data_IF_239749878362
#
_entry.id   IF_239749878362
#
_cell.length_a   1.000
_cell.length_b   1.000
_cell.length_c   1.000
_cell.angle_alpha   90.00
_cell.angle_beta   90.00
_cell.angle_gamma   90.00
#
_symmetry.space_group_name_H-M   'P 1'
#
loop_
_entity.id
_entity.type
_entity.pdbx_description
1 polymer ?
#
# COMPACT_ATOMS: atom_id res chain seq x y z
N UNK A 1 -3.94 43.22 -56.59
CA UNK A 1 -3.31 43.15 -54.88
C UNK A 1 -3.46 41.24 -54.93
N UNK A 2 -4.57 40.52 -55.09
CA UNK A 2 -4.74 38.93 -55.08
C UNK A 2 -3.54 38.66 -55.55
N UNK A 3 -2.90 38.53 -56.60
CA UNK A 3 -1.58 38.10 -56.92
C UNK A 3 -0.52 38.34 -56.75
N UNK A 4 -0.75 39.44 -56.03
CA UNK A 4 0.81 39.95 -55.14
C UNK A 4 0.75 38.86 -53.77
N UNK A 5 -0.67 38.95 -53.11
CA UNK A 5 -0.64 37.80 -51.74
C UNK A 5 -0.06 36.47 -52.00
N UNK A 6 -0.27 36.12 -53.32
CA UNK A 6 -0.10 34.27 -53.64
C UNK A 6 1.12 34.55 -54.03
N UNK A 7 2.02 35.53 -54.26
CA UNK A 7 3.63 35.44 -54.78
C UNK A 7 4.46 35.60 -53.02
N UNK A 8 3.55 36.41 -52.34
CA UNK A 8 3.87 36.67 -50.88
C UNK A 8 4.36 34.86 -50.26
N UNK A 9 2.72 34.51 -50.20
CA UNK A 9 2.32 33.09 -49.30
C UNK A 9 3.48 31.86 -50.00
N UNK A 10 3.46 32.14 -51.33
CA UNK A 10 4.60 30.95 -51.84
C UNK A 10 6.26 31.23 -51.37
N UNK A 11 6.52 32.53 -51.29
CA UNK A 11 8.03 32.63 -51.06
C UNK A 11 8.03 32.40 -49.56
N UNK A 12 7.25 32.36 -48.90
CA UNK A 12 6.85 32.19 -47.02
C UNK A 12 7.40 30.75 -46.65
N UNK A 13 6.66 29.77 -47.76
CA UNK A 13 6.55 28.45 -47.62
C UNK A 13 8.05 27.63 -47.89
N UNK A 14 8.33 28.08 -49.17
CA UNK A 14 10.12 27.92 -49.69
C UNK A 14 11.02 27.91 -48.64
N UNK A 15 10.72 29.15 -47.82
CA UNK A 15 12.07 30.10 -46.63
C UNK A 15 11.76 28.78 -45.68
N UNK A 16 10.46 28.16 -45.23
CA UNK A 16 10.35 27.33 -44.59
C UNK A 16 11.42 25.95 -44.23
N UNK A 17 11.56 25.04 -45.68
CA UNK A 17 11.31 24.07 -46.24
C UNK A 17 13.31 23.96 -45.89
N UNK A 18 13.79 24.64 -46.22
CA UNK A 18 15.21 25.00 -46.78
C UNK A 18 16.30 25.06 -45.07
N UNK A 19 15.21 25.37 -44.26
CA UNK A 19 15.75 25.16 -42.52
C UNK A 19 15.77 24.24 -41.68
N UNK A 20 15.03 23.21 -42.22
CA UNK A 20 14.38 22.37 -41.39
C UNK A 20 15.49 20.95 -41.25
N UNK A 21 16.19 20.81 -42.51
CA UNK A 21 17.29 19.99 -43.17
C UNK A 21 18.59 20.48 -42.32
N UNK A 22 18.97 20.73 -41.72
CA UNK A 22 20.14 21.54 -40.80
C UNK A 22 20.12 21.97 -40.02
N UNK A 23 18.71 21.72 -39.24
CA UNK A 23 18.66 21.47 -37.78
C UNK A 23 18.19 19.79 -37.50
N UNK A 24 18.06 19.28 -38.16
CA UNK A 24 17.59 17.80 -37.89
C UNK A 24 19.37 17.08 -37.12
N UNK A 25 20.34 17.34 -37.88
CA UNK A 25 21.83 16.89 -37.79
C UNK A 25 22.20 17.26 -36.66
N UNK A 26 22.01 18.16 -35.79
CA UNK A 26 22.20 18.61 -34.35
C UNK A 26 21.18 17.96 -33.25
N UNK A 27 20.55 17.72 -33.57
CA UNK A 27 19.18 16.65 -32.62
C UNK A 27 19.49 14.71 -32.52
N UNK A 28 20.03 14.70 -33.55
CA UNK A 28 20.42 13.34 -33.50
C UNK A 28 21.59 12.46 -32.34
N UNK A 29 22.45 13.53 -32.33
CA UNK A 29 23.57 13.01 -31.59
C UNK A 29 22.84 13.53 -29.80
N UNK A 30 22.10 14.07 -29.84
CA UNK A 30 21.36 14.29 -28.43
C UNK A 30 20.14 13.55 -28.08
N UNK A 31 19.40 12.75 -28.80
CA UNK A 31 18.97 12.06 -28.62
C UNK A 31 19.03 10.58 -28.56
N UNK A 32 20.10 10.57 -29.32
CA UNK A 32 20.56 9.20 -29.04
C UNK A 32 21.31 8.91 -27.91
N UNK A 33 22.40 9.67 -27.41
CA UNK A 33 22.81 9.91 -25.62
C UNK A 33 22.06 9.93 -24.67
N UNK A 34 20.88 10.44 -24.68
CA UNK A 34 19.78 10.48 -23.87
C UNK A 34 19.42 9.00 -23.59
N UNK A 35 18.91 8.33 -24.99
CA UNK A 35 18.17 7.08 -25.43
C UNK A 35 19.51 5.88 -24.40
N UNK A 36 20.49 5.84 -24.37
CA UNK A 36 21.60 4.98 -24.38
C UNK A 36 21.72 5.08 -22.83
N UNK A 37 21.60 6.55 -22.32
CA UNK A 37 21.46 6.81 -20.67
C UNK A 37 20.29 6.35 -20.18
N UNK A 38 19.57 6.49 -20.57
CA UNK A 38 18.18 5.32 -20.45
C UNK A 38 18.23 4.08 -20.24
N UNK A 39 18.54 3.37 -20.95
CA UNK A 39 18.99 1.97 -20.92
C UNK A 39 20.22 1.78 -19.83
N UNK A 40 20.96 2.34 -20.14
CA UNK A 40 21.99 1.56 -18.76
C UNK A 40 21.26 1.66 -17.38
N UNK A 41 20.68 2.80 -17.67
CA UNK A 41 19.76 3.04 -15.75
C UNK A 41 18.72 1.88 -15.87
N UNK A 42 18.07 1.64 -16.63
CA UNK A 42 17.12 0.56 -16.79
C UNK A 42 17.64 -0.73 -16.88
N UNK A 43 18.89 -1.13 -17.24
CA UNK A 43 19.68 -1.90 -16.73
C UNK A 43 20.61 -2.42 -15.18
N UNK A 44 20.48 -0.76 -14.15
CA UNK A 44 21.31 -1.06 -13.09
C UNK A 44 20.49 -0.92 -12.18
N UNK A 45 19.58 -0.60 -12.01
CA UNK A 45 18.17 -0.20 -11.22
C UNK A 45 17.77 -1.68 -10.73
N UNK A 46 17.66 -2.68 -11.73
CA UNK A 46 16.69 -4.07 -11.41
C UNK A 46 18.23 -4.99 -10.24
N UNK A 47 18.94 -4.99 -10.94
CA UNK A 47 20.06 -5.66 -10.05
C UNK A 47 20.47 -4.88 -8.78
N UNK A 48 20.70 -3.75 -8.84
CA UNK A 48 20.48 -3.05 -7.30
C UNK A 48 19.28 -3.26 -6.27
N UNK A 49 18.11 -3.20 -7.02
CA UNK A 49 16.85 -3.60 -6.59
C UNK A 49 16.84 -4.70 -6.09
N UNK A 50 16.47 -6.05 -6.84
CA UNK A 50 17.00 -7.57 -6.33
C UNK A 50 17.96 -7.78 -5.49
N UNK A 51 19.22 -6.92 -5.37
CA UNK A 51 20.28 -7.35 -4.97
C UNK A 51 20.23 -6.61 -2.69
N UNK A 52 19.26 -5.37 -2.86
CA UNK A 52 18.70 -5.19 -1.54
C UNK A 52 18.00 -6.19 -1.03
N UNK A 53 16.67 -6.32 -2.00
CA UNK A 53 15.93 -7.15 -1.48
C UNK A 53 16.13 -8.90 -1.10
N UNK A 54 17.33 -9.04 -1.78
CA UNK A 54 17.90 -10.46 -1.38
C UNK A 54 18.58 -10.28 0.52
N UNK A 55 19.26 -9.55 0.05
CA UNK A 55 20.01 -9.00 1.34
C UNK A 55 19.17 -9.42 2.91
N UNK A 56 17.78 -8.23 2.94
CA UNK A 56 17.00 -8.38 3.91
C UNK A 56 16.08 -9.57 4.30
N UNK A 57 16.25 -10.81 3.22
CA UNK A 57 15.36 -11.92 3.72
C UNK A 57 16.69 -12.99 3.93
N UNK A 58 18.07 -12.85 4.06
CA UNK A 58 19.12 -13.31 4.45
C UNK A 58 19.08 -13.09 6.25
N UNK A 59 18.90 -11.90 5.82
CA UNK A 59 19.49 -11.55 7.74
C UNK A 59 17.58 -11.99 8.59
N UNK A 60 16.71 -12.19 8.30
CA UNK A 60 15.54 -12.45 8.91
C UNK A 60 15.45 -13.69 8.98
N UNK A 61 16.26 -14.96 8.21
CA UNK A 61 16.33 -16.81 8.50
C UNK A 61 17.41 -16.46 9.63
N UNK A 62 18.49 -15.86 9.41
CA UNK A 62 19.21 -15.58 10.14
C UNK A 62 18.83 -16.07 11.91
N UNK A 63 18.29 -15.24 12.15
CA UNK A 63 17.22 -14.33 13.38
C UNK A 63 16.64 -16.14 13.70
N UNK A 64 16.03 -15.94 13.00
CA UNK A 64 15.10 -17.43 13.28
C UNK A 64 15.66 -18.24 13.54
N UNK A 65 16.92 -18.59 12.99
CA UNK A 65 17.29 -19.79 13.38
C UNK A 65 18.43 -20.02 15.00
N UNK A 66 18.50 -18.73 15.78
CA UNK A 66 19.10 -18.42 16.47
C UNK A 66 18.12 -18.53 17.90
N UNK A 67 16.44 -18.53 17.78
CA UNK A 67 15.65 -18.64 18.67
C UNK A 67 14.58 -19.94 18.66
N UNK A 68 15.50 -21.07 18.67
CA UNK A 68 15.19 -22.17 18.95
C UNK A 68 15.34 -22.69 20.38
N UNK A 69 14.97 -22.66 21.03
CA UNK A 69 14.65 -23.34 22.51
C UNK A 69 15.10 -24.55 22.64
N UNK A 70 15.80 -25.42 22.49
CA UNK A 70 16.50 -26.88 22.81
C UNK A 70 16.10 -26.60 24.26
N UNK A 71 15.15 -27.84 24.79
CA UNK A 71 14.74 -28.44 26.04
C UNK A 71 14.68 -27.73 27.34
N UNK A 72 13.36 -27.99 27.47
CA UNK A 72 12.97 -28.13 28.77
C UNK A 72 11.64 -29.21 29.34
N UNK A 73 11.28 -29.68 29.73
CA UNK A 73 10.96 -30.69 30.46
C UNK A 73 9.12 -30.92 30.21
N UNK A 74 9.21 -31.86 29.55
CA UNK A 74 7.90 -32.81 29.89
C UNK A 74 7.39 -32.61 31.13
N UNK A 75 5.90 -32.33 31.38
CA UNK A 75 5.25 -32.74 32.57
C UNK A 75 4.07 -32.52 32.10
N UNK A 76 3.46 -34.02 31.84
CA UNK A 76 2.30 -34.72 31.94
C UNK A 76 1.35 -34.06 32.96
N UNK A 77 0.43 -33.22 32.99
CA UNK A 77 -0.83 -32.99 33.50
C UNK A 77 -1.73 -33.96 33.76
N UNK A 78 -2.24 -34.83 34.94
CA UNK A 78 -3.79 -35.56 34.49
C UNK A 78 -4.61 -34.51 35.06
N UNK A 79 -5.92 -35.24 34.39
CA UNK A 79 -7.29 -34.40 34.06
C UNK A 79 -7.71 -34.59 35.24
N UNK A 80 -8.39 -33.72 35.81
CA UNK A 80 -9.64 -33.58 36.74
C UNK A 80 -9.19 -32.68 38.21
N UNK A 81 -9.54 -31.61 37.97
CA UNK A 81 -11.30 -30.98 39.10
C UNK A 81 -11.71 -29.30 39.13
N UNK A 82 -12.63 -29.62 39.01
CA UNK A 82 -13.82 -28.52 38.81
C UNK A 82 -13.53 -27.69 40.46
N UNK A 83 -13.17 -26.67 40.56
CA UNK A 83 -13.62 -26.14 41.94
C UNK A 83 -13.41 -24.79 41.27
N UNK A 84 -14.94 -23.90 41.50
CA UNK A 84 -15.19 -22.51 41.31
C UNK A 84 -14.51 -22.21 42.69
N UNK A 85 -13.41 -20.90 42.40
CA UNK A 85 -13.25 -19.59 43.24
C UNK A 85 -13.52 -18.40 42.60
N UNK A 86 -14.42 -18.20 43.12
CA UNK A 86 -15.17 -16.62 43.23
C UNK A 86 -14.66 -16.16 44.27
N UNK A 87 -13.31 -15.48 43.72
CA UNK A 87 -12.31 -14.32 44.07
C UNK A 87 -13.45 -12.92 44.24
N UNK A 88 -13.90 -12.70 44.62
CA UNK A 88 -14.66 -11.01 45.02
C UNK A 88 -13.50 -10.24 45.66
N UNK A 89 -12.10 -9.03 45.22
CA UNK A 89 -11.65 -8.63 45.43
C UNK A 89 -11.90 -7.26 45.57
N UNK A 90 -12.94 -6.68 46.27
CA UNK A 90 -13.08 -5.32 46.07
C UNK A 90 -12.11 -4.74 47.21
N UNK A 91 -10.90 -4.03 45.59
CA UNK A 91 -9.52 -3.19 46.01
C UNK A 91 -9.99 -1.86 45.87
N UNK A 92 -11.00 -1.17 46.54
CA UNK A 92 -10.97 0.44 46.27
C UNK A 92 -9.59 0.91 46.73
N UNK A 93 -8.74 1.11 45.69
CA UNK A 93 -7.41 1.97 46.06
C UNK A 93 -7.28 1.94 44.35
N UNK A 94 -7.14 3.15 44.08
CA UNK A 94 -6.12 4.16 43.16
C UNK A 94 -6.78 4.08 41.39
N UNK A 95 -7.56 5.57 42.06
CA UNK A 95 -7.35 6.02 41.00
C UNK A 95 -6.09 6.73 41.11
N UNK A 96 -5.39 6.96 39.82
CA UNK A 96 -3.96 7.60 38.90
C UNK A 96 -2.92 6.44 39.60
N UNK A 97 -2.84 5.53 38.22
CA UNK A 97 -1.52 5.32 38.29
C UNK A 97 -1.66 4.08 36.96
N UNK A 98 -2.54 4.81 35.99
CA UNK A 98 -2.36 3.94 34.66
C UNK A 98 -1.59 4.81 33.44
N UNK A 99 -0.32 3.99 33.11
CA UNK A 99 0.48 4.67 32.52
C UNK A 99 -0.16 4.95 31.24
N UNK A 100 0.62 5.33 29.60
CA UNK A 100 -0.30 5.28 28.70
C UNK A 100 -0.95 3.79 28.33
N UNK A 101 -2.18 4.04 28.38
CA UNK A 101 -2.72 2.69 27.80
C UNK A 101 -2.15 2.57 26.18
N UNK A 102 -1.41 1.56 25.36
CA UNK A 102 -1.30 0.98 24.67
C UNK A 102 -2.89 1.25 23.76
N UNK A 103 -2.51 1.99 22.49
CA UNK A 103 -3.93 2.15 21.68
C UNK A 103 -4.34 0.89 21.72
N UNK A 104 -5.55 0.62 21.91
CA UNK A 104 -6.52 -0.42 21.77
C UNK A 104 -6.77 -0.71 19.94
N UNK A 105 -5.57 -1.58 19.15
CA UNK A 105 -5.81 -1.38 18.19
C UNK A 105 -6.79 -3.32 17.87
N UNK A 106 -8.18 -3.11 17.21
CA UNK A 106 -9.32 -3.74 16.63
C UNK A 106 -8.83 -3.72 14.91
N UNK A 107 -8.69 -5.62 14.89
CA UNK A 107 -8.74 -5.60 13.46
C UNK A 107 -9.84 -6.22 12.83
N UNK A 108 -10.80 -6.27 12.13
CA UNK A 108 -11.81 -7.02 11.87
C UNK A 108 -11.67 -7.29 9.84
N UNK A 109 -12.16 -8.78 9.44
CA UNK A 109 -12.61 -8.40 8.51
C UNK A 109 -13.42 -7.72 7.77
N UNK A 110 -13.66 -7.33 6.57
CA UNK A 110 -14.29 -6.58 5.62
C UNK A 110 -16.30 -6.95 6.07
N UNK A 111 -16.24 -8.01 6.12
CA UNK A 111 -17.75 -8.44 6.87
C UNK A 111 -18.02 -8.37 7.69
N UNK A 112 -16.96 -8.38 9.01
CA UNK A 112 -17.09 -7.81 10.26
C UNK A 112 -16.98 -6.45 10.55
N UNK A 113 -16.45 -5.69 9.57
CA UNK A 113 -16.08 -4.42 9.67
C UNK A 113 -17.32 -3.34 10.39
N UNK A 114 -18.41 -3.37 10.41
CA UNK A 114 -20.10 -2.90 10.73
C UNK A 114 -19.29 -3.26 11.78
N UNK A 115 -19.10 -4.01 12.30
CA UNK A 115 -19.46 -4.04 14.20
C UNK A 115 -18.28 -3.23 14.72
N UNK A 116 -17.29 -2.90 14.50
CA UNK A 116 -16.45 -1.58 14.75
C UNK A 116 -17.12 -0.02 14.98
N UNK A 117 -16.95 -0.42 16.65
CA UNK A 117 -17.65 1.23 16.84
C UNK A 117 -17.16 2.42 16.03
N UNK A 118 -18.50 3.13 15.00
CA UNK A 118 -17.92 4.23 14.35
C UNK A 118 -17.14 3.94 12.72
N UNK A 119 -17.29 3.13 12.01
CA UNK A 119 -16.43 2.59 11.06
C UNK A 119 -17.01 3.33 10.03
N UNK A 120 -16.44 3.72 9.04
CA UNK A 120 -17.04 4.69 8.47
C UNK A 120 -17.15 4.27 6.88
N UNK A 121 -16.86 2.90 6.83
CA UNK A 121 -17.63 1.90 5.47
C UNK A 121 -18.63 1.24 6.40
N UNK A 122 -19.82 0.79 5.05
CA UNK A 122 -20.26 -0.35 5.35
C UNK A 122 -20.34 -0.85 4.11
N UNK A 123 -20.30 -2.49 4.12
CA UNK A 123 -20.31 -3.13 3.19
C UNK A 123 -21.59 -4.23 2.89
N UNK A 124 -22.78 -3.65 3.20
CA UNK A 124 -23.82 -4.46 3.33
C UNK A 124 -23.94 -4.62 1.77
N UNK A 125 -24.34 -5.61 0.91
CA UNK A 125 -24.66 -6.25 -0.37
C UNK A 125 -23.49 -6.23 -1.09
N UNK A 126 -22.22 -6.28 -0.52
CA UNK A 126 -20.73 -6.88 -1.26
C UNK A 126 -20.41 -8.75 -0.80
N UNK A 127 -20.36 -9.13 -1.90
CA UNK A 127 -20.51 -10.43 -2.05
C UNK A 127 -19.26 -11.12 -2.26
N UNK A 128 -18.01 -10.79 -2.45
CA UNK A 128 -16.88 -11.17 -2.56
C UNK A 128 -15.78 -9.37 -1.91
N UNK A 129 -14.30 -9.52 -1.83
CA UNK A 129 -13.38 -9.12 -1.26
C UNK A 129 -13.23 -7.94 -2.87
N UNK A 130 -13.67 -8.25 -3.95
CA UNK A 130 -13.05 -6.98 -4.76
C UNK A 130 -14.60 -5.48 -4.63
N UNK A 131 -15.81 -6.40 -4.05
CA UNK A 131 -16.55 -5.54 -4.12
C UNK A 131 -16.53 -4.59 -2.78
N UNK A 132 -15.82 -5.21 -1.85
CA UNK A 132 -15.73 -4.71 -0.49
C UNK A 132 -14.25 -3.55 -1.02
N UNK A 133 -13.34 -3.80 -1.42
CA UNK A 133 -12.38 -3.40 -2.01
C UNK A 133 -12.71 -1.75 -2.72
N UNK A 134 -13.95 -2.19 -4.03
CA UNK A 134 -14.36 -0.94 -4.65
C UNK A 134 -15.23 -0.07 -3.68
N UNK A 135 -15.66 -0.40 -2.53
CA UNK A 135 -16.72 0.43 -1.72
C UNK A 135 -15.80 1.01 -0.88
N UNK A 136 -14.75 0.93 -0.56
CA UNK A 136 -13.32 1.14 -0.14
C UNK A 136 -13.05 2.56 -0.78
N UNK A 137 -12.54 2.42 -2.08
CA UNK A 137 -11.65 3.22 -2.40
C UNK A 137 -12.85 4.79 -3.50
N UNK A 138 -14.24 4.31 -3.22
CA UNK A 138 -15.40 5.23 -3.43
C UNK A 138 -14.86 5.92 -5.37
N UNK A 139 -16.28 5.78 -6.50
CA UNK A 139 -16.19 6.36 -6.86
C UNK A 139 -16.54 7.59 -7.06
N UNK A 140 -16.19 8.48 -8.10
CA UNK A 140 -15.29 8.59 -9.02
C UNK A 140 -13.47 8.63 -8.69
N UNK A 141 -12.58 8.21 -8.76
CA UNK A 141 -10.95 8.09 -8.51
C UNK A 141 -10.49 9.09 -9.67
N UNK A 142 -9.55 9.92 -9.05
CA UNK A 142 -8.81 10.92 -9.82
C UNK A 142 -7.80 9.74 -10.73
N UNK A 143 -7.27 10.43 -11.78
CA UNK A 143 -6.62 9.86 -12.90
C UNK A 143 -5.40 8.41 -12.21
N UNK A 144 -4.74 8.83 -11.40
CA UNK A 144 -3.57 8.52 -11.34
C UNK A 144 -3.94 7.49 -10.08
N UNK A 145 -4.72 7.80 -9.63
CA UNK A 145 -5.51 7.05 -8.28
C UNK A 145 -5.72 5.60 -8.88
N UNK A 146 -6.54 5.97 -10.18
CA UNK A 146 -6.85 4.71 -10.90
C UNK A 146 -6.29 3.33 -10.93
N UNK A 147 -4.98 4.09 -11.86
CA UNK A 147 -4.27 2.82 -12.03
C UNK A 147 -3.60 2.13 -10.89
N UNK A 148 -3.47 2.55 -9.85
CA UNK A 148 -3.14 2.35 -8.73
C UNK A 148 -4.05 1.50 -8.25
N UNK A 149 -5.29 1.84 -8.08
CA UNK A 149 -6.24 1.01 -7.50
C UNK A 149 -6.60 -0.30 -8.14
N UNK A 150 -6.27 -0.22 -9.62
CA UNK A 150 -6.74 -1.56 -10.29
C UNK A 150 -5.63 -2.35 -10.56
N UNK A 151 -4.39 -1.87 -10.44
CA UNK A 151 -3.00 -2.89 -9.96
C UNK A 151 -3.25 -3.35 -8.66
N UNK A 152 -4.00 -2.63 -7.38
CA UNK A 152 -3.81 -3.31 -6.21
C UNK A 152 -5.23 -4.12 -6.79
N UNK A 153 -6.26 -3.48 -6.77
CA UNK A 153 -7.08 -5.19 -7.14
C UNK A 153 -7.10 -6.24 -7.43
N UNK A 154 -6.08 -6.16 -8.41
CA UNK A 154 -5.62 -7.29 -8.97
C UNK A 154 -4.57 -8.48 -8.25
N UNK A 155 -4.06 -7.68 -6.80
CA UNK A 155 -3.40 -8.31 -6.36
C UNK A 155 -4.18 -9.01 -4.88
N UNK A 156 -5.31 -7.88 -4.61
CA UNK A 156 -5.95 -8.13 -3.47
C UNK A 156 -6.35 -9.32 -3.34
N UNK A 157 -6.27 -10.00 -1.98
CA UNK A 157 -6.93 -11.33 -1.61
C UNK A 157 -7.71 -11.59 -0.30
N UNK A 158 -7.18 -10.51 0.39
CA UNK A 158 -8.09 -9.89 2.11
C UNK A 158 -8.19 -8.36 2.16
N UNK A 159 -9.68 -8.06 2.95
CA UNK A 159 -9.63 -7.04 3.07
C UNK A 159 -9.93 -6.73 4.30
N UNK A 160 -8.99 -5.92 5.26
CA UNK A 160 -9.17 -6.23 6.85
C UNK A 160 -9.81 -4.73 7.37
N UNK A 161 -10.58 -4.13 8.04
CA UNK A 161 -9.88 -2.74 8.83
C UNK A 161 -9.45 -3.08 10.11
N UNK A 162 -8.63 -1.83 10.30
CA UNK A 162 -8.59 -1.68 11.58
C UNK A 162 -8.80 -0.53 12.05
N UNK A 163 -9.17 -0.25 13.19
CA UNK A 163 -9.68 0.68 14.34
C UNK A 163 -8.40 0.99 15.29
N UNK A 164 -8.40 2.08 15.79
CA UNK A 164 -7.11 2.17 17.00
C UNK A 164 -8.11 3.56 17.61
N UNK A 165 -7.96 3.67 18.68
CA UNK A 165 -8.39 4.34 19.81
C UNK A 165 -7.26 5.77 20.00
N UNK A 166 -7.88 7.01 19.85
CA UNK A 166 -7.12 7.95 20.11
C UNK A 166 -7.68 8.50 21.55
N UNK A 167 -8.43 8.62 21.64
CA UNK A 167 -9.43 9.11 22.62
C UNK A 167 -10.86 8.54 23.08
N UNK A 168 -11.16 8.48 24.12
CA UNK A 168 -12.68 8.65 24.08
C UNK A 168 -13.67 8.60 23.14
N UNK A 169 -13.48 9.75 22.47
CA UNK A 169 -14.09 10.35 21.38
C UNK A 169 -14.06 10.33 19.97
N UNK A 170 -13.03 10.00 19.99
CA UNK A 170 -11.55 9.96 18.54
C UNK A 170 -11.17 8.60 18.28
N UNK A 171 -11.72 8.05 17.14
CA UNK A 171 -11.13 6.72 16.64
C UNK A 171 -10.44 6.99 15.39
N UNK A 172 -9.38 6.78 14.78
CA UNK A 172 -9.17 6.29 13.74
C UNK A 172 -9.48 4.96 12.54
N UNK A 173 -9.25 4.87 11.78
CA UNK A 173 -9.48 3.93 10.71
C UNK A 173 -8.29 3.35 9.68
N UNK A 174 -8.25 2.22 9.23
CA UNK A 174 -7.07 1.97 8.46
C UNK A 174 -7.60 1.12 7.83
N UNK A 175 -7.31 0.38 6.29
CA UNK A 175 -7.58 -0.90 5.72
C UNK A 175 -6.63 -1.28 5.43
N UNK A 176 -6.67 -2.80 5.85
CA UNK A 176 -5.34 -3.32 5.10
C UNK A 176 -5.49 -4.58 4.79
N UNK A 177 -5.18 -4.32 3.62
CA UNK A 177 -4.81 -5.15 2.61
C UNK A 177 -4.11 -6.58 2.14
N UNK A 178 -4.32 -7.60 2.29
CA UNK A 178 -3.45 -8.77 2.55
C UNK A 178 -3.71 -9.13 0.74
N UNK A 179 -2.11 -9.42 0.43
CA UNK A 179 -2.09 -9.88 -1.15
C UNK A 179 -1.60 -11.18 -1.70
N UNK A 180 -2.22 -11.58 -2.61
CA UNK A 180 -1.61 -13.30 -3.18
C UNK A 180 -0.10 -13.55 -2.70
N UNK A 181 0.49 -12.46 -2.41
CA UNK A 181 1.80 -13.14 -1.85
C UNK A 181 2.17 -13.05 -0.38
N UNK A 182 1.03 -13.50 0.18
CA UNK A 182 1.06 -12.53 2.09
C UNK A 182 1.34 -11.54 2.51
N UNK A 183 1.92 -10.66 1.75
CA UNK A 183 2.50 -9.56 2.06
C UNK A 183 0.78 -8.85 2.52
N UNK A 184 1.45 -7.48 3.65
CA UNK A 184 -0.01 -6.62 3.96
C UNK A 184 0.69 -5.22 3.34
N UNK A 185 -0.31 -5.14 3.18
CA UNK A 185 -0.72 -2.98 2.65
C UNK A 185 -1.81 -2.51 3.44
N UNK A 186 -0.73 -1.37 3.83
CA UNK A 186 -1.62 -0.35 5.08
C UNK A 186 -2.05 0.83 3.78
N UNK A 187 -3.70 1.33 4.03
CA UNK A 187 -4.01 2.17 3.25
C UNK A 187 -5.07 3.12 4.64
N UNK A 188 -5.10 4.54 3.91
CA UNK A 188 -6.45 5.13 4.83
C UNK A 188 -7.53 5.01 4.21
N UNK A 189 -8.18 5.99 4.19
CA UNK A 189 -9.61 6.52 3.13
C UNK A 189 -8.68 6.76 2.45
N UNK A 190 -8.81 6.99 0.81
CA UNK A 190 -8.21 8.14 -0.09
C UNK A 190 -8.87 9.40 0.43
#
# INVERSE_FOLDING_TARGET
>A
LKAAQDIAAKNAFAMLDAGADEMAWYWLPLLSSNALLALAVSLVLPAVVVGAVYREQRTAKEQELEESPAAAGVQLQPAGRQAATRVVGRSRARALARGPRDPELEVRDWQEAGQLAGCPWSFDGCEDVHDAFERIWRRPLARDLRAASEALRAKVQGVQVARTAVSPDEALFAVVYSLHGGAALFGGAP
#
